data_IF_483002174263
#
_entry.id   IF_483002174263
#
_cell.length_a   1.000
_cell.length_b   1.000
_cell.length_c   1.000
_cell.angle_alpha   90.00
_cell.angle_beta   90.00
_cell.angle_gamma   90.00
#
_symmetry.space_group_name_H-M   'P 1'
#
loop_
_entity.id
_entity.type
_entity.pdbx_description
1 polymer ?
#
# COMPACT_ATOMS: atom_id res chain seq x y z
N UNK A 1 -14.31 -13.16 -3.29
CA UNK A 1 -13.89 -12.02 -2.40
C UNK A 1 -12.39 -12.20 -1.24
N UNK A 2 -11.66 -11.83 -1.59
CA UNK A 2 -10.53 -11.69 -1.10
C UNK A 2 -10.00 -11.78 0.20
N UNK A 3 -9.71 -12.86 0.94
CA UNK A 3 -8.96 -13.18 2.36
C UNK A 3 -8.05 -12.32 2.72
N UNK A 4 -8.45 -11.74 4.09
CA UNK A 4 -6.74 -11.11 4.39
C UNK A 4 -5.70 -12.23 4.81
N UNK A 5 -4.80 -11.99 4.67
CA UNK A 5 -3.43 -13.06 5.33
C UNK A 5 -3.37 -12.67 6.70
N UNK A 6 -2.52 -13.36 7.55
CA UNK A 6 -2.83 -13.43 9.07
C UNK A 6 -1.96 -12.26 8.77
N UNK A 7 -0.73 -12.07 8.31
CA UNK A 7 0.35 -10.75 8.63
C UNK A 7 -0.55 -9.14 7.90
N UNK A 8 -1.46 -9.67 7.28
CA UNK A 8 -2.42 -8.21 6.78
C UNK A 8 -3.45 -8.25 7.41
N UNK A 9 -3.67 -9.09 8.47
CA UNK A 9 -4.64 -8.69 9.76
C UNK A 9 -4.01 -8.11 10.82
N UNK A 10 -2.72 -8.49 11.12
CA UNK A 10 -1.77 -8.23 12.73
C UNK A 10 -1.31 -6.60 12.51
N UNK A 11 -1.03 -6.44 11.05
CA UNK A 11 -0.51 -5.09 10.89
C UNK A 11 -2.19 -3.71 10.81
N UNK A 12 -3.58 -4.33 10.66
CA UNK A 12 -4.48 -3.80 10.94
C UNK A 12 -4.32 -3.38 12.06
N UNK A 13 -4.54 -4.25 12.73
CA UNK A 13 -4.77 -4.42 14.13
C UNK A 13 -3.72 -3.18 14.82
N UNK A 14 -2.15 -3.42 14.47
CA UNK A 14 -1.14 -2.89 14.97
C UNK A 14 -1.49 -1.38 14.87
N UNK A 15 -1.95 -0.90 13.72
CA UNK A 15 -2.25 0.53 13.43
C UNK A 15 -3.89 0.85 13.72
N UNK A 16 -4.72 -0.17 13.73
CA UNK A 16 -5.80 0.31 13.55
C UNK A 16 -6.34 0.83 12.73
N UNK A 17 -6.38 0.17 11.81
CA UNK A 17 -7.06 0.76 10.35
C UNK A 17 -7.26 0.15 9.40
N UNK A 18 -8.10 -0.15 8.23
CA UNK A 18 -8.18 -1.48 7.69
C UNK A 18 -6.59 -0.88 6.50
N UNK A 19 -6.11 -2.36 5.90
CA UNK A 19 -5.41 -2.07 5.28
C UNK A 19 -5.87 -0.64 3.45
N UNK A 20 -6.72 -1.26 3.16
CA UNK A 20 -7.69 -0.19 2.46
C UNK A 20 -7.62 1.30 2.33
N UNK A 21 -6.98 1.84 3.20
CA UNK A 21 -6.81 2.83 3.76
C UNK A 21 -5.23 3.28 4.13
N UNK A 22 -5.17 2.40 4.58
CA UNK A 22 -3.90 2.02 5.18
C UNK A 22 -2.51 2.36 4.61
N UNK A 23 -2.66 1.41 3.42
CA UNK A 23 -1.44 1.06 2.75
C UNK A 23 -1.54 2.27 1.22
N UNK A 24 -2.08 2.43 0.91
CA UNK A 24 -2.58 4.03 0.15
C UNK A 24 -2.25 4.89 0.70
N UNK A 25 -2.22 5.59 1.57
CA UNK A 25 -1.67 6.43 2.49
C UNK A 25 -0.42 6.34 2.57
N UNK A 26 0.27 5.25 3.31
CA UNK A 26 1.71 5.08 3.74
C UNK A 26 2.26 5.03 2.14
N UNK A 27 1.90 4.65 0.95
CA UNK A 27 2.63 4.90 0.12
C UNK A 27 2.87 5.85 -0.97
N UNK A 28 1.98 6.81 -0.81
CA UNK A 28 1.79 8.14 -1.08
C UNK A 28 2.72 9.11 -0.77
N UNK A 29 2.61 9.12 0.40
CA UNK A 29 3.21 9.28 2.16
C UNK A 29 5.01 8.99 2.16
N UNK A 30 5.39 8.05 1.63
CA UNK A 30 6.42 7.67 1.97
C UNK A 30 7.33 6.75 1.17
N UNK A 31 6.28 6.27 0.20
CA UNK A 31 7.10 5.28 -0.86
C UNK A 31 6.39 4.06 -0.61
N UNK A 32 6.72 3.20 -1.67
CA UNK A 32 6.64 1.42 -1.65
C UNK A 32 7.43 0.87 -0.46
N UNK A 33 9.03 1.62 -0.83
CA UNK A 33 10.10 0.98 -0.30
C UNK A 33 10.59 1.10 1.52
N UNK A 34 9.36 2.74 1.74
CA UNK A 34 9.72 2.76 3.48
C UNK A 34 8.60 2.05 3.75
N UNK A 35 7.22 2.00 3.33
CA UNK A 35 5.83 1.38 3.18
C UNK A 35 6.32 -0.01 3.62
N UNK A 36 6.95 -0.91 2.81
CA UNK A 36 7.76 -2.29 3.17
C UNK A 36 8.47 -1.93 4.41
N UNK A 37 9.62 -1.71 4.71
CA UNK A 37 10.48 -1.30 5.51
C UNK A 37 9.57 -1.04 7.10
N UNK A 38 8.68 -0.57 7.28
CA UNK A 38 7.74 0.14 8.76
C UNK A 38 7.38 -1.13 8.62
N UNK A 39 6.51 -1.82 7.56
CA UNK A 39 5.55 -2.77 7.76
C UNK A 39 6.72 -4.14 8.16
N UNK A 40 7.52 -4.29 7.98
CA UNK A 40 8.42 -5.34 8.00
C UNK A 40 8.19 -6.64 7.02
N UNK A 41 8.06 -6.19 5.93
CA UNK A 41 7.67 -7.00 4.76
C UNK A 41 8.46 -6.88 3.83
N UNK A 42 8.47 -7.41 2.58
CA UNK A 42 9.36 -7.46 1.20
C UNK A 42 8.31 -6.27 0.28
N UNK A 43 9.26 -5.41 -0.50
CA UNK A 43 8.63 -4.62 -1.76
C UNK A 43 7.17 -4.73 -2.09
N UNK A 44 7.77 -6.28 -2.71
CA UNK A 44 7.23 -7.01 -3.76
C UNK A 44 5.79 -7.13 -2.91
N UNK A 45 5.56 -7.93 -1.55
CA UNK A 45 5.06 -8.04 -1.03
C UNK A 45 3.58 -6.93 -0.54
N UNK A 46 4.38 -6.10 -0.73
CA UNK A 46 3.38 -4.39 -0.66
C UNK A 46 2.46 -4.35 -1.89
N UNK A 47 3.43 -4.65 -3.09
CA UNK A 47 2.89 -4.83 -4.53
C UNK A 47 1.81 -5.50 -4.21
N UNK A 48 1.81 -6.71 -4.23
CA UNK A 48 1.00 -7.94 -4.36
C UNK A 48 -0.29 -7.33 -3.51
N UNK A 49 0.02 -6.97 -1.93
CA UNK A 49 -1.38 -6.69 -1.06
C UNK A 49 -2.28 -5.55 -2.27
N UNK A 50 -1.65 -4.41 -2.73
CA UNK A 50 -2.32 -3.50 -3.38
C UNK A 50 -2.99 -3.89 -4.39
N UNK A 51 -2.51 -5.12 -5.33
CA UNK A 51 -2.87 -5.53 -6.43
C UNK A 51 -4.02 -6.50 -5.41
N UNK A 52 -3.93 -7.06 -4.45
CA UNK A 52 -4.88 -8.39 -3.72
C UNK A 52 -6.34 -7.21 -3.13
N UNK A 53 -5.53 -6.28 -2.66
CA UNK A 53 -7.05 -5.18 -2.44
C UNK A 53 -7.39 -4.48 -3.29
N UNK A 54 -7.20 -4.45 -4.44
CA UNK A 54 -7.73 -3.31 -5.69
C UNK A 54 -7.45 -1.89 -5.37
N UNK A 55 -6.11 -1.56 -5.47
CA UNK A 55 -5.29 -0.08 -5.07
C UNK A 55 -4.55 -0.46 -6.32
N UNK A 56 -4.75 0.77 -6.86
CA UNK A 56 -3.74 1.20 -8.12
C UNK A 56 -2.73 2.10 -7.50
N UNK A 57 -1.66 2.12 -8.00
CA UNK A 57 -0.80 3.19 -7.78
C UNK A 57 -0.25 3.36 -8.80
N UNK A 58 -0.37 4.96 -9.29
CA UNK A 58 0.44 5.55 -10.75
C UNK A 58 1.26 6.18 -10.38
N UNK A 59 1.80 6.04 -11.10
CA UNK A 59 3.29 7.33 -10.98
C UNK A 59 2.86 8.44 -12.05
N UNK A 60 2.48 9.76 -11.68
CA UNK A 60 2.48 10.74 -12.76
C UNK A 60 3.71 11.09 -13.20
N UNK A 61 4.27 10.69 -14.62
CA UNK A 61 5.41 11.40 -15.45
C UNK A 61 5.27 12.78 -15.06
N UNK A 62 5.90 13.56 -14.13
CA UNK A 62 6.11 15.22 -14.06
C UNK A 62 7.86 15.57 -14.33
N UNK A 63 7.71 16.69 -14.49
CA UNK A 63 9.42 16.88 -13.95
C UNK A 63 9.03 16.86 -12.89
N UNK A 64 10.95 17.48 -12.55
CA UNK A 64 11.02 17.24 -11.11
C UNK A 64 10.05 17.25 -9.85
N UNK A 65 9.47 16.24 -9.37
CA UNK A 65 8.35 16.63 -7.99
C UNK A 65 7.49 15.55 -8.46
N UNK A 66 7.74 14.55 -9.40
CA UNK A 66 6.96 13.28 -9.60
C UNK A 66 6.40 12.78 -8.57
N UNK A 67 4.91 12.86 -8.79
CA UNK A 67 4.25 12.00 -7.10
C UNK A 67 3.86 10.81 -7.77
N UNK A 68 3.25 9.95 -6.60
CA UNK A 68 2.66 8.82 -6.83
C UNK A 68 0.62 9.54 -6.75
N UNK A 69 0.11 8.91 -7.56
CA UNK A 69 -1.30 8.58 -7.69
C UNK A 69 -1.99 7.62 -6.97
N UNK A 70 -2.48 7.55 -6.11
CA UNK A 70 -3.18 5.75 -6.12
C UNK A 70 -4.76 6.06 -5.76
N UNK A 71 -5.04 5.05 -6.55
CA UNK A 71 -6.35 4.92 -6.71
C UNK A 71 -6.96 3.97 -6.61
N UNK A 72 -8.14 3.74 -5.94
CA UNK A 72 -8.66 2.60 -5.30
C UNK A 72 -9.73 1.93 -6.30
N UNK A 73 -9.43 0.91 -7.31
CA UNK A 73 -10.30 0.12 -8.27
C UNK A 73 -11.48 -0.40 -7.42
N UNK A 74 -12.35 0.04 -7.65
CA UNK A 74 -14.16 -0.43 -7.20
C UNK A 74 -14.58 -1.44 -8.46
#
# INVERSE_FOLDING_TARGET
MARKSKKMVQVEELYQRPLERLLPEMVNEKGLSATAGELGISKATVGYWLLKLRIEVRRVALAPGETLEIKRVS
#
